data_IF_556844264670
#
_entry.id   IF_556844264670
#
_cell.length_a   1.000
_cell.length_b   1.000
_cell.length_c   1.000
_cell.angle_alpha   90.00
_cell.angle_beta   90.00
_cell.angle_gamma   90.00
#
_symmetry.space_group_name_H-M   'P 1'
#
loop_
_entity.id
_entity.type
_entity.pdbx_description
1 polymer ?
#
# COMPACT_ATOMS: atom_id res chain seq x y z
N UNK A 1 24.50 -31.35 0.60
CA UNK A 1 23.76 -30.20 0.31
C UNK A 1 24.72 -29.81 1.49
N UNK A 2 24.96 -28.27 1.62
CA UNK A 2 24.89 -27.29 2.31
C UNK A 2 23.53 -26.86 2.46
N UNK A 3 24.05 -26.34 4.11
CA UNK A 3 22.23 -25.63 4.49
C UNK A 3 22.09 -24.51 4.26
N UNK A 4 22.86 -23.76 3.00
CA UNK A 4 22.65 -22.88 2.91
C UNK A 4 22.27 -22.74 0.77
N UNK A 5 21.70 -23.79 1.05
CA UNK A 5 20.96 -24.26 -0.47
C UNK A 5 22.08 -24.63 -1.51
N UNK A 6 23.14 -24.11 -1.36
CA UNK A 6 24.36 -24.22 -2.40
C UNK A 6 24.43 -25.47 -3.15
N UNK A 7 24.90 -25.74 -4.22
CA UNK A 7 25.05 -26.84 -5.05
C UNK A 7 26.35 -26.50 -6.13
N UNK A 8 27.19 -27.49 -5.55
CA UNK A 8 29.04 -27.23 -6.51
C UNK A 8 28.67 -28.47 -7.42
N UNK A 9 28.74 -28.55 -8.67
CA UNK A 9 29.53 -29.39 -9.17
C UNK A 9 30.57 -29.55 -9.45
N UNK A 10 31.06 -30.53 -8.86
CA UNK A 10 32.58 -31.08 -9.15
C UNK A 10 32.26 -32.11 -10.56
N UNK A 11 33.15 -31.19 -11.60
CA UNK A 11 33.64 -31.87 -13.08
C UNK A 11 34.29 -32.60 -12.58
N UNK A 12 34.41 -34.03 -12.56
CA UNK A 12 35.08 -34.89 -13.42
C UNK A 12 35.41 -35.14 -14.61
N UNK A 13 36.62 -35.17 -15.41
CA UNK A 13 37.02 -34.31 -16.11
C UNK A 13 36.54 -35.44 -18.01
N UNK A 14 35.52 -36.04 -17.79
CA UNK A 14 34.73 -37.15 -18.56
C UNK A 14 33.46 -36.83 -19.27
N UNK A 15 32.87 -36.01 -18.58
CA UNK A 15 31.05 -35.66 -19.37
C UNK A 15 30.90 -33.90 -18.91
N UNK A 16 30.82 -33.73 -19.59
CA UNK A 16 29.76 -31.74 -19.44
C UNK A 16 28.57 -32.36 -18.99
N UNK A 17 28.13 -32.11 -18.20
CA UNK A 17 26.79 -31.48 -17.40
C UNK A 17 25.88 -30.83 -18.41
N UNK A 18 25.33 -31.55 -19.57
CA UNK A 18 24.71 -30.93 -20.45
C UNK A 18 23.20 -29.83 -20.40
N UNK A 19 22.91 -30.36 -18.95
CA UNK A 19 21.33 -29.57 -18.52
C UNK A 19 21.33 -29.52 -17.28
N UNK A 20 21.05 -28.78 -16.30
CA UNK A 20 20.56 -28.26 -14.93
C UNK A 20 18.93 -28.68 -15.11
N UNK A 21 18.33 -29.54 -14.71
CA UNK A 21 16.93 -29.94 -14.74
C UNK A 21 16.53 -28.98 -13.02
N UNK A 22 15.91 -28.15 -13.37
CA UNK A 22 14.68 -27.89 -12.44
C UNK A 22 13.53 -28.02 -11.98
N UNK A 23 12.84 -29.16 -12.91
CA UNK A 23 11.68 -29.37 -13.31
C UNK A 23 11.20 -30.13 -12.08
N UNK A 24 11.96 -30.48 -10.83
CA UNK A 24 11.33 -31.23 -9.54
C UNK A 24 10.91 -30.02 -8.51
N UNK A 25 11.91 -29.12 -8.76
CA UNK A 25 12.22 -27.80 -7.34
C UNK A 25 10.39 -27.66 -7.54
N UNK A 26 10.18 -27.13 -5.93
CA UNK A 26 9.05 -26.24 -5.81
C UNK A 26 8.63 -25.03 -6.13
N UNK A 27 7.80 -24.55 -6.22
CA UNK A 27 7.54 -23.14 -7.37
C UNK A 27 7.73 -22.25 -6.30
N UNK A 28 7.99 -22.47 -4.75
CA UNK A 28 8.85 -21.96 -3.90
C UNK A 28 10.18 -21.33 -3.78
N UNK A 29 10.87 -21.65 -5.01
CA UNK A 29 11.56 -21.28 -5.47
C UNK A 29 12.36 -20.64 -6.69
N UNK A 30 12.85 -19.70 -6.69
CA UNK A 30 13.27 -18.63 -7.67
C UNK A 30 14.91 -18.75 -8.15
N UNK A 31 15.25 -19.27 -9.21
CA UNK A 31 16.56 -19.74 -9.69
C UNK A 31 17.12 -17.87 -10.37
N UNK A 32 17.98 -17.73 -9.18
CA UNK A 32 19.15 -16.13 -9.25
C UNK A 32 19.93 -16.63 -9.99
N UNK A 33 20.70 -15.78 -10.68
CA UNK A 33 21.85 -15.65 -11.54
C UNK A 33 22.22 -14.33 -11.71
N UNK A 34 23.35 -14.00 -12.26
CA UNK A 34 23.74 -12.01 -12.10
C UNK A 34 23.14 -12.07 -13.84
N UNK A 35 22.69 -12.97 -14.56
CA UNK A 35 21.99 -12.85 -15.75
C UNK A 35 20.69 -13.90 -15.65
N UNK A 36 19.43 -13.59 -16.03
CA UNK A 36 18.83 -13.71 -17.00
C UNK A 36 17.92 -15.58 -16.97
N UNK A 37 18.23 -16.19 -15.80
CA UNK A 37 17.50 -16.82 -15.34
C UNK A 37 15.87 -16.84 -14.71
N UNK A 38 14.83 -17.40 -15.55
CA UNK A 38 13.37 -17.68 -15.64
C UNK A 38 12.46 -19.08 -14.90
N UNK A 39 11.88 -18.99 -14.64
CA UNK A 39 11.34 -20.23 -13.90
C UNK A 39 10.94 -21.14 -15.05
N UNK A 40 11.05 -22.32 -15.21
CA UNK A 40 10.95 -23.31 -16.37
C UNK A 40 11.80 -23.19 -17.56
N UNK A 41 12.86 -22.36 -17.55
CA UNK A 41 13.99 -22.35 -18.36
C UNK A 41 15.23 -23.33 -18.51
N UNK A 42 15.43 -24.68 -19.39
CA UNK A 42 15.97 -25.80 -19.74
C UNK A 42 16.91 -24.72 -20.26
N UNK A 43 17.90 -24.54 -18.66
CA UNK A 43 19.54 -23.52 -19.47
C UNK A 43 20.28 -24.92 -20.55
N UNK A 44 20.15 -24.71 -21.86
CA UNK A 44 21.29 -25.70 -22.58
C UNK A 44 22.03 -25.11 -22.80
N UNK A 45 23.77 -25.56 -22.84
CA UNK A 45 24.50 -25.19 -23.06
C UNK A 45 25.53 -24.72 -22.47
N UNK A 46 25.50 -24.59 -20.71
CA UNK A 46 26.49 -24.53 -19.30
C UNK A 46 27.79 -25.63 -19.93
N UNK A 47 28.67 -24.85 -20.43
CA UNK A 47 29.80 -25.66 -21.30
C UNK A 47 30.65 -26.10 -20.29
N UNK A 48 30.95 -25.23 -19.16
CA UNK A 48 31.72 -26.07 -17.90
C UNK A 48 30.90 -25.38 -16.74
N UNK A 49 31.39 -25.34 -15.05
CA UNK A 49 31.43 -25.05 -13.88
C UNK A 49 32.44 -24.39 -14.15
N UNK A 50 31.93 -22.82 -13.91
CA UNK A 50 33.32 -21.79 -13.51
C UNK A 50 33.28 -21.41 -12.11
N UNK A 51 34.34 -21.45 -11.67
CA UNK A 51 34.26 -21.36 -10.19
C UNK A 51 34.09 -19.94 -10.38
N UNK A 52 32.97 -18.58 -11.34
CA UNK A 52 32.51 -17.80 -11.25
C UNK A 52 30.98 -17.75 -11.65
N UNK A 53 30.35 -19.06 -12.22
CA UNK A 53 29.45 -19.22 -12.12
C UNK A 53 28.13 -20.07 -11.25
N UNK A 54 28.36 -18.66 -10.10
CA UNK A 54 27.06 -19.87 -9.30
C UNK A 54 25.55 -19.67 -9.59
N UNK A 55 25.07 -20.40 -9.18
CA UNK A 55 23.29 -20.63 -8.92
C UNK A 55 22.80 -20.87 -7.99
N UNK A 56 22.25 -20.01 -7.77
CA UNK A 56 21.32 -19.61 -6.17
C UNK A 56 19.94 -19.97 -6.52
N UNK A 57 19.15 -20.86 -5.83
CA UNK A 57 17.95 -21.11 -5.79
C UNK A 57 17.41 -20.37 -4.35
N UNK A 58 16.81 -19.07 -4.53
CA UNK A 58 16.76 -18.50 -3.87
C UNK A 58 14.79 -18.84 -3.45
N UNK A 59 14.43 -18.88 -2.00
CA UNK A 59 13.06 -18.84 -2.17
C UNK A 59 12.03 -17.55 -2.30
N UNK A 60 11.28 -18.03 -3.04
CA UNK A 60 10.14 -17.46 -3.27
C UNK A 60 9.08 -16.91 -2.40
N UNK A 61 9.25 -15.42 -2.07
CA UNK A 61 8.50 -14.88 -0.96
C UNK A 61 7.16 -14.80 -1.43
N UNK A 62 6.25 -14.60 -0.55
CA UNK A 62 4.59 -14.23 -0.58
C UNK A 62 5.19 -12.83 -0.62
N UNK A 63 4.22 -12.04 -1.62
CA UNK A 63 3.56 -11.13 -1.43
C UNK A 63 3.18 -10.21 -0.14
N UNK A 64 4.36 -9.13 0.39
CA UNK A 64 4.02 -8.95 1.61
C UNK A 64 3.88 -6.84 1.65
N UNK A 65 3.52 -6.45 2.20
CA UNK A 65 2.56 -4.70 2.82
C UNK A 65 3.58 -4.74 3.68
N UNK A 66 3.62 -2.79 3.60
CA UNK A 66 4.50 -2.17 4.54
C UNK A 66 4.18 -1.05 5.46
N UNK A 67 4.02 -0.72 6.29
CA UNK A 67 3.48 1.18 6.47
C UNK A 67 4.99 1.49 6.71
N UNK A 68 4.94 2.80 7.10
CA UNK A 68 5.98 3.43 7.96
C UNK A 68 5.64 4.85 8.24
N UNK A 69 5.81 5.52 9.55
CA UNK A 69 5.47 5.81 10.37
C UNK A 69 4.12 6.35 10.68
N UNK A 70 3.36 5.26 10.44
CA UNK A 70 1.71 5.06 10.58
C UNK A 70 1.53 4.22 11.59
N UNK A 71 0.32 4.45 12.34
CA UNK A 71 -0.53 3.34 13.06
C UNK A 71 -1.28 2.43 11.71
N UNK A 72 -1.13 1.19 11.73
CA UNK A 72 -2.59 0.44 11.70
C UNK A 72 -2.96 -0.01 11.91
N UNK A 73 -4.68 0.17 11.27
CA UNK A 73 -5.90 -0.10 12.17
C UNK A 73 -6.40 -1.77 11.63
N UNK A 74 -6.74 -2.64 12.00
CA UNK A 74 -7.95 -3.65 11.37
C UNK A 74 -9.00 -4.13 12.48
N UNK A 75 -10.51 -4.03 11.77
CA UNK A 75 -11.44 -5.01 12.65
C UNK A 75 -10.97 -5.98 12.90
N UNK A 76 -10.28 -7.02 12.07
CA UNK A 76 -9.78 -9.07 12.56
C UNK A 76 -8.62 -8.89 11.81
N UNK A 77 -8.00 -10.34 11.08
CA UNK A 77 -7.33 -10.61 10.67
C UNK A 77 -6.14 -9.47 10.42
N UNK A 78 -4.54 -9.31 10.38
CA UNK A 78 -3.73 -8.91 9.92
C UNK A 78 -2.43 -9.82 9.42
N UNK A 79 -2.92 -9.96 7.83
CA UNK A 79 -1.32 -10.81 7.56
C UNK A 79 -0.22 -9.86 6.51
N UNK A 80 0.76 -10.37 6.38
CA UNK A 80 1.58 -9.76 5.43
C UNK A 80 2.90 -10.54 5.70
N UNK A 81 3.17 -11.42 4.91
CA UNK A 81 4.43 -12.57 5.02
C UNK A 81 5.56 -11.87 5.02
N UNK A 82 6.52 -10.83 6.03
CA UNK A 82 7.59 -10.50 5.64
C UNK A 82 8.85 -11.21 5.63
N UNK A 83 9.88 -11.09 4.42
CA UNK A 83 10.53 -11.71 3.77
C UNK A 83 11.75 -12.37 4.39
N UNK A 84 12.12 -11.36 6.20
CA UNK A 84 13.18 -11.68 6.79
C UNK A 84 12.72 -11.16 8.55
N UNK A 85 13.31 -12.07 9.28
CA UNK A 85 13.53 -11.74 10.49
C UNK A 85 13.99 -10.25 10.89
N UNK A 86 14.52 -9.67 9.72
CA UNK A 86 15.00 -8.60 10.24
C UNK A 86 14.13 -7.36 9.57
N UNK A 87 12.88 -7.76 8.83
CA UNK A 87 12.11 -6.69 8.29
C UNK A 87 10.53 -6.63 9.53
N UNK A 88 10.52 -5.32 9.54
CA UNK A 88 9.45 -4.98 10.08
C UNK A 88 8.24 -4.64 9.33
N UNK A 89 6.57 -5.05 10.02
CA UNK A 89 5.53 -4.42 9.23
C UNK A 89 5.09 -3.16 9.36
N UNK A 90 5.59 -2.42 10.13
CA UNK A 90 5.29 -1.15 10.95
C UNK A 90 6.83 -0.60 11.02
N UNK A 91 8.20 0.26 10.41
CA UNK A 91 8.98 0.51 10.44
C UNK A 91 8.72 2.33 10.97
N UNK A 92 9.81 2.69 11.36
CA UNK A 92 9.97 4.34 12.00
C UNK A 92 9.41 4.95 10.96
N UNK A 93 9.31 6.06 10.98
CA UNK A 93 9.00 7.07 9.70
C UNK A 93 9.97 8.68 9.74
N UNK A 94 9.99 9.38 9.29
CA UNK A 94 10.42 10.50 9.12
C UNK A 94 10.25 11.51 10.46
N UNK A 95 11.69 11.48 11.43
CA UNK A 95 11.23 12.77 12.34
C UNK A 95 10.74 11.57 13.46
N UNK A 96 11.50 10.19 13.54
CA UNK A 96 10.94 9.52 14.57
C UNK A 96 9.54 8.94 14.85
N UNK A 97 8.34 9.21 13.76
CA UNK A 97 7.04 8.58 14.09
C UNK A 97 7.44 7.05 14.45
N UNK A 98 6.86 7.01 15.31
CA UNK A 98 6.56 5.68 15.68
C UNK A 98 5.16 5.29 15.56
N UNK A 99 4.61 4.24 14.74
CA UNK A 99 3.20 3.46 14.74
C UNK A 99 3.04 2.34 15.20
N UNK A 100 1.95 2.13 15.66
CA UNK A 100 1.34 0.71 16.91
C UNK A 100 0.61 -0.25 15.86
N UNK A 101 0.64 -1.42 15.39
CA UNK A 101 -1.08 -2.31 15.34
C UNK A 101 -1.60 -2.15 15.59
N UNK A 102 -2.91 -1.81 15.68
CA UNK A 102 -4.33 -2.25 16.28
C UNK A 102 -5.30 -2.53 15.87
N UNK A 103 -5.87 -3.67 16.36
CA UNK A 103 -7.29 -4.90 15.92
C UNK A 103 -8.33 -4.80 16.96
N UNK A 104 -9.37 -4.73 16.32
CA UNK A 104 -10.55 -5.06 17.12
C UNK A 104 -10.84 -6.36 17.33
N UNK A 105 -9.72 -7.31 16.48
CA UNK A 105 -9.89 -8.99 17.18
C UNK A 105 -8.92 -9.76 16.54
N UNK A 106 -9.11 -10.78 15.97
CA UNK A 106 -8.56 -11.66 14.81
C UNK A 106 -7.36 -11.88 15.30
N UNK A 107 -5.96 -12.48 14.57
CA UNK A 107 -4.78 -12.34 14.42
C UNK A 107 -3.85 -12.24 13.75
N UNK A 108 -2.17 -12.07 13.95
CA UNK A 108 -1.47 -11.12 13.27
C UNK A 108 -0.55 -11.86 12.88
N UNK A 109 -0.27 -12.14 11.67
CA UNK A 109 0.60 -13.27 10.58
C UNK A 109 1.63 -12.03 9.96
N UNK A 110 3.06 -12.27 10.88
CA UNK A 110 4.24 -11.24 10.12
C UNK A 110 5.21 -12.46 9.25
N UNK A 111 4.49 -13.52 9.07
CA UNK A 111 5.43 -14.95 8.75
C UNK A 111 6.75 -14.21 9.73
N UNK A 112 7.90 -14.73 9.22
CA UNK A 112 9.57 -15.24 9.88
C UNK A 112 9.68 -13.20 10.86
N UNK A 113 9.00 -12.15 10.23
CA UNK A 113 9.51 -11.18 10.56
C UNK A 113 8.34 -10.34 11.89
N UNK A 114 8.46 -9.09 12.00
CA UNK A 114 8.14 -8.77 13.52
C UNK A 114 7.09 -7.78 12.83
N UNK A 115 6.02 -7.07 13.89
CA UNK A 115 5.24 -6.10 14.11
C UNK A 115 5.79 -4.61 14.09
N UNK A 116 6.66 -4.59 14.87
CA UNK A 116 8.06 -3.08 14.59
C UNK A 116 8.74 -3.59 15.33
N UNK A 117 9.95 -2.88 15.79
CA UNK A 117 11.38 -2.57 16.46
C UNK A 117 10.42 -2.65 17.85
N UNK A 118 9.96 -2.32 18.58
CA UNK A 118 9.41 -2.05 19.68
C UNK A 118 8.18 -2.96 19.68
N UNK A 119 7.45 -3.28 18.79
CA UNK A 119 6.89 -4.89 19.13
C UNK A 119 5.05 -4.02 19.62
N UNK A 120 5.18 -2.93 19.14
CA UNK A 120 4.12 -1.81 19.84
C UNK A 120 2.35 -2.48 19.24
N UNK A 121 1.78 -3.38 19.39
CA UNK A 121 0.63 -4.11 19.33
C UNK A 121 -0.06 -4.00 20.55
N UNK A 122 -1.81 -3.69 19.88
CA UNK A 122 -3.02 -3.49 20.78
C UNK A 122 -4.73 -4.22 20.08
N UNK A 123 -4.70 -5.33 21.13
CA UNK A 123 -5.96 -5.05 20.86
C UNK A 123 -7.05 -4.12 21.30
N UNK A 124 -8.37 -3.37 20.57
CA UNK A 124 -8.93 -2.18 21.03
C UNK A 124 -9.66 -2.22 19.77
N UNK A 125 -10.95 -1.99 20.15
CA UNK A 125 -12.19 -1.39 19.39
C UNK A 125 -12.10 -0.42 18.67
N UNK A 126 -12.37 0.52 17.44
CA UNK A 126 -12.65 1.50 17.03
C UNK A 126 -14.15 2.06 17.55
N UNK A 127 -14.66 3.03 18.38
CA UNK A 127 -15.39 3.22 18.94
C UNK A 127 -15.73 4.99 18.54
N UNK A 128 -15.28 5.19 17.62
CA UNK A 128 -15.04 6.46 17.40
C UNK A 128 -16.29 6.97 16.25
N UNK A 129 -16.77 8.10 15.30
CA UNK A 129 -17.99 8.42 14.70
C UNK A 129 -17.07 7.72 13.36
N UNK A 130 -17.81 7.16 12.82
CA UNK A 130 -17.30 7.04 11.23
C UNK A 130 -17.31 7.97 10.52
N UNK A 131 -16.60 8.25 9.78
CA UNK A 131 -16.26 9.51 8.87
C UNK A 131 -15.80 9.07 7.92
N UNK A 132 -16.89 8.37 6.97
CA UNK A 132 -17.47 7.97 5.66
C UNK A 132 -17.53 9.01 4.74
N UNK A 133 -17.89 8.51 3.62
CA UNK A 133 -18.43 9.50 2.20
C UNK A 133 -19.61 10.17 3.17
N UNK A 134 -21.01 9.63 3.65
CA UNK A 134 -21.70 10.19 4.21
C UNK A 134 -21.77 11.63 5.09
N UNK A 135 -20.92 11.03 6.15
CA UNK A 135 -20.41 12.00 6.70
C UNK A 135 -19.27 13.36 6.19
N UNK A 136 -18.69 13.09 5.25
CA UNK A 136 -18.06 14.09 5.25
C UNK A 136 -18.69 14.85 3.69
N UNK A 137 -19.66 14.32 3.19
CA UNK A 137 -20.42 15.09 2.33
C UNK A 137 -21.61 15.81 3.05
N UNK A 138 -22.16 15.30 4.15
CA UNK A 138 -23.01 15.90 4.69
C UNK A 138 -22.01 17.17 5.50
N UNK A 139 -20.65 17.00 5.87
CA UNK A 139 -20.25 18.29 6.68
C UNK A 139 -19.76 19.35 5.54
N UNK A 140 -19.68 18.86 4.32
CA UNK A 140 -18.71 19.61 3.57
C UNK A 140 -19.83 20.57 2.55
N UNK A 141 -21.30 19.88 2.60
CA UNK A 141 -22.69 20.55 2.03
C UNK A 141 -22.52 19.92 0.62
N UNK A 142 -22.02 18.04 0.54
CA UNK A 142 -22.39 17.99 -0.51
C UNK A 142 -24.27 17.19 -0.99
N UNK A 143 -24.32 17.70 -1.69
CA UNK A 143 -25.95 17.41 -2.09
C UNK A 143 -26.72 16.41 -3.25
N UNK A 144 -27.73 15.77 -3.01
CA UNK A 144 -28.50 15.11 -4.43
C UNK A 144 -28.34 15.78 -5.36
N UNK A 145 -28.30 16.78 -5.30
CA UNK A 145 -28.47 18.10 -6.61
C UNK A 145 -26.96 18.74 -6.84
N UNK A 146 -25.70 18.03 -6.49
CA UNK A 146 -24.76 18.48 -6.18
C UNK A 146 -23.91 18.15 -8.08
N UNK A 147 -23.59 19.20 -9.11
CA UNK A 147 -23.08 19.07 -10.30
C UNK A 147 -21.92 18.19 -10.25
N UNK A 148 -21.38 17.36 -11.26
CA UNK A 148 -20.29 17.23 -11.61
C UNK A 148 -19.38 17.89 -11.92
N UNK A 149 -18.22 18.52 -11.61
CA UNK A 149 -17.22 19.17 -12.12
C UNK A 149 -16.20 19.00 -13.12
N UNK A 150 -16.62 17.52 -13.66
CA UNK A 150 -16.71 16.87 -15.16
C UNK A 150 -17.54 16.29 -15.66
N UNK A 151 -17.74 16.39 -16.78
CA UNK A 151 -18.27 16.14 -17.73
C UNK A 151 -18.09 14.56 -18.52
N UNK A 152 -17.21 14.02 -18.30
CA UNK A 152 -16.90 12.88 -18.86
C UNK A 152 -16.16 12.10 -17.01
N UNK A 153 -16.33 11.01 -17.13
CA UNK A 153 -16.02 9.94 -15.75
C UNK A 153 -14.67 9.78 -15.50
N UNK A 154 -13.77 10.34 -16.74
CA UNK A 154 -12.46 10.71 -16.96
C UNK A 154 -11.88 11.88 -16.08
N UNK A 155 -11.34 12.14 -15.19
CA UNK A 155 -11.01 13.23 -14.23
C UNK A 155 -9.46 13.79 -14.71
N UNK A 156 -9.70 14.82 -15.45
CA UNK A 156 -8.28 15.48 -15.58
C UNK A 156 -7.73 16.40 -14.46
N UNK A 157 -6.85 16.40 -13.94
CA UNK A 157 -6.51 17.70 -12.46
C UNK A 157 -7.04 18.67 -12.94
N UNK A 158 -8.49 19.40 -11.85
CA UNK A 158 -9.03 20.70 -12.09
C UNK A 158 -7.50 22.10 -12.47
N UNK A 159 -7.83 22.97 -12.67
CA UNK A 159 -7.46 23.84 -12.21
C UNK A 159 -7.78 24.30 -10.23
N UNK A 160 -6.28 25.05 -10.13
CA UNK A 160 -6.25 25.11 -8.49
C UNK A 160 -7.37 26.67 -8.33
N UNK A 161 -8.65 26.51 -7.95
CA UNK A 161 -9.36 27.77 -7.33
C UNK A 161 -9.79 27.33 -6.09
N UNK A 162 -8.97 28.83 -5.07
CA UNK A 162 -8.88 28.59 -3.66
C UNK A 162 -10.22 29.12 -2.95
N UNK A 163 -11.27 29.43 -4.17
CA UNK A 163 -12.60 29.31 -3.37
C UNK A 163 -13.36 28.13 -3.78
N UNK A 164 -13.46 27.33 -4.28
CA UNK A 164 -13.48 25.88 -4.02
C UNK A 164 -13.38 24.58 -3.32
N UNK A 165 -14.42 24.68 -2.03
CA UNK A 165 -14.23 23.76 -1.30
C UNK A 165 -13.75 22.21 -1.03
N UNK A 166 -14.55 22.08 -2.08
CA UNK A 166 -14.87 20.48 -2.65
C UNK A 166 -14.74 20.11 -4.44
N UNK A 167 -14.48 19.51 -5.02
CA UNK A 167 -15.14 18.65 -5.94
C UNK A 167 -15.86 17.54 -6.28
N UNK A 168 -16.72 17.62 -7.08
CA UNK A 168 -17.50 15.76 -7.04
C UNK A 168 -17.69 15.76 -8.63
N UNK A 169 -18.09 14.73 -8.22
CA UNK A 169 -18.18 13.50 -9.56
C UNK A 169 -19.14 12.65 -8.88
N UNK A 170 -19.98 12.34 -9.98
CA UNK A 170 -21.01 11.06 -9.86
C UNK A 170 -21.12 10.56 -11.07
N UNK A 171 -20.16 9.34 -11.20
CA UNK A 171 -19.91 9.26 -12.64
C UNK A 171 -21.46 7.95 -13.40
N UNK A 172 -21.47 8.27 -14.46
CA UNK A 172 -22.43 8.01 -15.57
C UNK A 172 -21.87 6.50 -16.40
N UNK A 173 -21.07 6.12 -16.05
CA UNK A 173 -20.62 4.88 -16.46
C UNK A 173 -20.62 3.68 -14.91
N UNK A 174 -19.43 2.77 -15.01
CA UNK A 174 -19.08 2.03 -13.91
C UNK A 174 -18.83 2.46 -12.71
N UNK A 175 -17.43 3.62 -13.06
CA UNK A 175 -16.72 4.62 -12.14
C UNK A 175 -15.71 5.48 -12.84
N UNK A 176 -15.48 6.39 -11.98
CA UNK A 176 -14.57 7.45 -12.56
C UNK A 176 -13.11 7.44 -12.32
N UNK A 177 -12.13 7.84 -13.38
CA UNK A 177 -11.12 7.40 -13.50
C UNK A 177 -10.04 8.70 -13.61
N UNK A 178 -8.77 8.61 -12.48
CA UNK A 178 -7.71 9.11 -13.09
C UNK A 178 -6.77 8.50 -13.97
N UNK A 179 -6.62 8.82 -15.06
CA UNK A 179 -6.03 8.14 -16.43
C UNK A 179 -4.85 8.95 -16.99
N UNK A 180 -4.84 10.06 -16.08
CA UNK A 180 -3.33 11.27 -16.38
C UNK A 180 -3.29 11.26 -14.85
N UNK A 181 -1.42 11.55 -15.33
CA UNK A 181 -0.55 11.83 -14.26
C UNK A 181 -1.35 13.25 -13.52
N UNK A 182 -1.23 13.04 -12.14
CA UNK A 182 -1.68 14.18 -12.05
C UNK A 182 -0.33 14.95 -10.31
N UNK A 183 -0.10 15.94 -10.60
CA UNK A 183 1.07 16.63 -9.78
C UNK A 183 0.39 17.93 -8.92
N UNK A 184 0.32 17.84 -7.47
CA UNK A 184 -0.15 18.50 -6.40
C UNK A 184 0.73 19.37 -6.08
N UNK A 185 0.47 20.93 -6.23
CA UNK A 185 1.97 21.53 -5.90
C UNK A 185 1.26 22.11 -4.76
N UNK A 186 2.74 22.44 -4.13
CA UNK A 186 2.77 23.13 -2.74
C UNK A 186 2.15 24.79 -2.73
N UNK A 187 0.79 24.82 -1.73
CA UNK A 187 -0.39 25.50 -1.84
C UNK A 187 -1.21 25.23 -2.76
N UNK A 188 -1.44 24.25 -3.80
CA UNK A 188 -2.46 23.66 -3.65
C UNK A 188 -3.91 22.53 -3.18
N UNK A 189 -4.82 23.12 -3.30
CA UNK A 189 -5.65 22.03 -2.37
C UNK A 189 -6.59 21.47 -2.95
N UNK A 190 -6.91 20.19 -2.56
CA UNK A 190 -7.86 19.88 -3.98
C UNK A 190 -8.71 18.48 -2.96
N UNK A 191 -10.03 18.41 -2.67
CA UNK A 191 -10.68 17.81 -1.96
C UNK A 191 -11.94 17.16 -2.74
N UNK A 192 -11.93 15.87 -3.04
CA UNK A 192 -12.77 15.62 -3.83
C UNK A 192 -13.35 14.51 -3.34
N UNK A 193 -14.85 14.24 -3.88
CA UNK A 193 -15.99 13.44 -3.63
C UNK A 193 -16.26 12.51 -4.71
N UNK A 194 -16.50 11.26 -4.56
CA UNK A 194 -16.66 10.30 -5.74
C UNK A 194 -17.97 9.74 -5.21
N UNK A 195 -19.03 10.05 -6.09
CA UNK A 195 -19.84 9.02 -5.94
C UNK A 195 -20.54 7.70 -6.30
N UNK A 196 -19.46 6.80 -6.47
CA UNK A 196 -18.91 5.68 -6.73
C UNK A 196 -18.02 4.89 -6.81
N UNK A 197 -17.40 4.39 -7.57
CA UNK A 197 -15.78 3.89 -7.51
C UNK A 197 -14.82 4.60 -8.22
N UNK A 198 -14.03 4.36 -8.09
CA UNK A 198 -12.87 5.20 -8.61
C UNK A 198 -11.53 4.39 -8.87
N UNK A 199 -11.35 4.52 -10.02
CA UNK A 199 -10.06 4.07 -10.62
C UNK A 199 -8.86 5.14 -10.58
N UNK A 200 -7.63 4.66 -10.18
CA UNK A 200 -6.15 4.80 -10.15
C UNK A 200 -5.51 4.25 -10.93
N UNK A 201 -5.56 4.91 -12.47
CA UNK A 201 -4.52 4.65 -13.63
C UNK A 201 -3.27 5.37 -13.95
N UNK A 202 -3.33 6.27 -13.17
CA UNK A 202 -2.38 6.93 -13.35
C UNK A 202 -1.17 7.71 -12.18
N UNK A 203 -0.18 7.70 -11.83
CA UNK A 203 0.74 8.42 -10.63
C UNK A 203 0.08 9.61 -10.03
N UNK A 204 0.02 9.65 -9.07
CA UNK A 204 -0.36 10.83 -8.20
C UNK A 204 0.82 11.11 -7.26
N UNK A 205 1.27 12.70 -7.11
CA UNK A 205 1.83 12.88 -6.81
C UNK A 205 1.65 14.43 -5.79
N UNK A 206 2.06 14.34 -4.56
CA UNK A 206 1.66 15.75 -4.00
C UNK A 206 2.85 16.04 -3.21
N UNK A 207 3.37 17.66 -3.84
CA UNK A 207 4.44 18.30 -3.28
C UNK A 207 4.08 18.63 -1.90
N UNK A 208 5.65 18.64 -1.39
CA UNK A 208 4.99 19.14 0.30
C UNK A 208 4.44 20.46 0.65
N UNK A 209 3.45 21.29 1.31
CA UNK A 209 2.53 22.31 1.23
C UNK A 209 1.06 21.61 0.34
N UNK A 210 0.99 21.07 -0.86
CA UNK A 210 0.34 20.76 -0.98
C UNK A 210 -0.77 19.89 -0.46
N UNK A 211 -2.21 19.56 -0.93
CA UNK A 211 -3.03 18.90 -0.45
C UNK A 211 -4.09 18.44 -1.37
N UNK A 212 -4.03 16.79 -1.22
CA UNK A 212 -5.43 16.34 -2.10
C UNK A 212 -5.93 14.87 -0.84
N UNK A 213 -7.44 15.09 -0.73
CA UNK A 213 -8.06 14.20 -0.33
C UNK A 213 -8.97 13.27 -1.23
N UNK A 214 -9.08 12.02 -1.56
CA UNK A 214 -10.24 11.49 -2.06
C UNK A 214 -11.10 11.11 -1.40
N UNK A 215 -12.58 11.11 -1.60
CA UNK A 215 -13.62 10.72 -0.08
C UNK A 215 -14.44 9.90 -1.47
N UNK A 216 -14.45 8.81 -1.22
CA UNK A 216 -15.26 7.37 -1.81
C UNK A 216 -16.24 7.06 -1.82
N UNK A 217 -17.54 6.96 -2.52
CA UNK A 217 -18.80 5.93 -1.36
C UNK A 217 -18.41 4.52 -1.91
N UNK A 218 -17.78 4.01 -2.94
CA UNK A 218 -17.56 2.57 -3.73
C UNK A 218 -16.33 2.22 -3.28
N UNK A 219 -15.45 1.80 -3.66
CA UNK A 219 -13.88 1.38 -3.92
C UNK A 219 -13.40 1.98 -5.01
N UNK A 220 -12.30 1.77 -4.44
CA UNK A 220 -10.72 2.71 -5.08
C UNK A 220 -10.14 1.27 -5.60
N UNK A 221 -9.83 1.42 -7.29
CA UNK A 221 -9.09 0.26 -7.48
C UNK A 221 -7.38 1.04 -8.31
N UNK A 222 -6.35 0.75 -7.71
CA UNK A 222 -5.29 1.18 -8.28
C UNK A 222 -4.53 0.03 -9.44
N UNK A 223 -4.53 0.53 -10.73
CA UNK A 223 -3.77 -0.33 -11.66
C UNK A 223 -2.65 -1.11 -11.67
N UNK A 224 -2.34 -1.59 -12.37
CA UNK A 224 -0.49 -2.40 -11.81
C UNK A 224 0.20 -1.74 -12.48
N UNK A 225 0.33 -0.46 -13.67
CA UNK A 225 1.15 0.01 -13.74
C UNK A 225 1.07 1.21 -12.95
N UNK A 226 0.10 1.70 -12.01
CA UNK A 226 0.91 2.69 -11.14
C UNK A 226 1.86 2.47 -9.87
N UNK A 227 2.37 2.95 -9.62
CA UNK A 227 3.76 3.22 -8.43
C UNK A 227 3.34 4.51 -7.69
N UNK A 228 2.84 5.88 -7.53
CA UNK A 228 2.77 6.91 -6.93
C UNK A 228 1.51 7.13 -6.75
N UNK A 229 1.10 6.75 -5.25
CA UNK A 229 -0.67 7.57 -5.27
C UNK A 229 -0.16 8.00 -3.62
N UNK A 230 0.02 9.53 -3.87
CA UNK A 230 -0.43 10.19 -2.89
C UNK A 230 -2.03 11.08 -2.53
N UNK A 231 -1.83 11.38 -1.11
CA UNK A 231 -3.07 11.82 -0.67
C UNK A 231 -3.56 11.16 0.63
N UNK A 232 -4.73 11.59 1.10
CA UNK A 232 -5.94 11.32 1.77
C UNK A 232 -7.02 10.61 1.02
N UNK A 233 -7.39 9.43 1.32
CA UNK A 233 -8.29 8.39 1.06
C UNK A 233 -9.34 7.56 1.92
N UNK A 234 -10.49 8.38 1.93
CA UNK A 234 -11.58 8.05 2.40
C UNK A 234 -12.37 6.95 1.40
N UNK A 235 -12.77 5.53 2.01
CA UNK A 235 -13.29 4.84 0.92
C UNK A 235 -14.17 3.73 1.94
N UNK A 236 -15.44 3.94 1.58
CA UNK A 236 -16.44 3.20 1.96
C UNK A 236 -16.84 1.74 2.02
N UNK A 237 -16.11 1.74 0.77
CA UNK A 237 -16.44 -0.09 0.42
C UNK A 237 -14.73 -0.54 0.73
N UNK A 238 -14.05 -0.59 -0.61
CA UNK A 238 -12.54 -1.79 -0.19
C UNK A 238 -11.74 -1.05 -1.28
N UNK A 239 -10.05 -0.81 -0.44
CA UNK A 239 -9.07 -0.37 -1.75
C UNK A 239 -8.44 -1.43 -2.12
N UNK A 240 -8.09 -1.82 -3.44
CA UNK A 240 -7.97 -2.91 -3.88
C UNK A 240 -6.57 -2.52 -5.13
N UNK A 241 -5.59 -2.74 -4.76
CA UNK A 241 -4.18 -2.62 -5.42
C UNK A 241 -3.95 -3.96 -6.89
N UNK A 242 -4.10 -3.74 -7.46
CA UNK A 242 -4.64 -4.56 -9.24
C UNK A 242 -3.19 -5.76 -9.29
N UNK A 243 -2.93 -6.64 -9.68
CA UNK A 243 -1.99 -7.39 -10.30
C UNK A 243 -2.24 -7.66 -11.86
N UNK A 244 -0.76 -7.42 -12.41
CA UNK A 244 -0.83 -8.15 -13.97
C UNK A 244 -0.83 -9.00 -14.22
N UNK A 245 -0.49 -10.53 -12.85
CA UNK A 245 -0.85 -11.51 -13.18
C UNK A 245 0.78 -12.25 -13.73
N UNK A 246 1.99 -11.16 -13.25
CA UNK A 246 2.99 -11.77 -14.01
C UNK A 246 4.14 -10.78 -12.90
N UNK A 247 4.93 -10.11 -12.74
CA UNK A 247 6.25 -9.05 -12.09
C UNK A 247 5.37 -8.36 -11.90
N UNK A 248 4.46 -7.47 -11.25
CA UNK A 248 4.14 -6.08 -10.86
C UNK A 248 5.02 -5.40 -10.02
N UNK A 249 4.94 -4.14 -10.22
CA UNK A 249 5.86 -2.50 -9.99
C UNK A 249 5.28 -2.91 -8.35
N UNK A 250 6.14 -2.47 -7.37
CA UNK A 250 5.59 -1.85 -6.02
C UNK A 250 4.94 -0.62 -6.07
N UNK A 251 3.77 -0.64 -5.14
CA UNK A 251 3.42 0.60 -5.24
C UNK A 251 3.33 1.54 -4.13
N UNK A 252 3.64 2.75 -3.77
CA UNK A 252 4.24 3.64 -2.48
C UNK A 252 3.04 4.73 -2.93
N UNK A 253 1.75 4.26 -1.32
CA UNK A 253 0.57 5.28 -0.96
C UNK A 253 1.90 6.07 -0.06
N UNK A 254 1.29 7.37 -0.10
CA UNK A 254 2.03 8.57 0.69
C UNK A 254 0.94 9.85 1.10
N UNK A 255 0.24 9.07 2.82
CA UNK A 255 -0.55 9.86 3.17
C UNK A 255 -1.00 8.93 4.12
N UNK A 256 -2.79 9.07 4.02
CA UNK A 256 -3.35 8.08 4.75
C UNK A 256 -4.33 7.31 3.68
N UNK A 257 -4.96 5.97 4.50
CA UNK A 257 -5.67 5.11 3.69
C UNK A 257 -6.90 5.10 4.98
N UNK A 258 -8.23 5.05 4.71
CA UNK A 258 -8.94 4.64 5.58
C UNK A 258 -10.14 3.49 4.37
N UNK A 259 -10.06 2.43 4.84
CA UNK A 259 -11.09 2.01 4.46
C UNK A 259 -12.10 0.94 4.72
N UNK A 260 -13.16 1.29 4.67
CA UNK A 260 -14.53 1.05 5.99
C UNK A 260 -14.49 -0.41 6.02
N UNK A 261 -14.70 -1.17 4.55
CA UNK A 261 -14.90 -2.55 4.38
C UNK A 261 -13.64 -3.50 4.02
N UNK A 262 -12.40 -3.08 4.05
CA UNK A 262 -10.98 -3.72 4.14
C UNK A 262 -10.29 -3.22 2.70
N UNK A 263 -8.95 -3.98 3.10
CA UNK A 263 -7.99 -3.69 1.94
C UNK A 263 -7.64 -5.12 1.10
N UNK A 264 -7.29 -4.70 -0.13
CA UNK A 264 -7.23 -6.11 -0.81
C UNK A 264 -5.52 -5.50 -1.64
N UNK A 265 -5.06 -6.23 -1.35
CA UNK A 265 -3.10 -6.08 -1.73
C UNK A 265 -2.86 -6.98 -2.91
N UNK A 266 -2.37 -6.41 -3.93
CA UNK A 266 -2.60 -7.77 -5.17
C UNK A 266 -1.06 -7.30 -5.36
N UNK A 267 -0.16 -6.90 -5.06
CA UNK A 267 0.92 -6.78 -5.79
C UNK A 267 2.00 -7.51 -5.70
N UNK A 268 2.34 -8.66 -6.94
CA UNK A 268 3.35 -9.71 -6.25
C UNK A 268 4.69 -9.37 -7.34
N UNK A 269 6.11 -8.85 -6.74
CA UNK A 269 7.25 -8.51 -7.37
C UNK A 269 7.71 -9.70 -7.31
N UNK A 270 7.65 -11.12 -7.28
CA UNK A 270 8.09 -12.12 -7.64
C UNK A 270 9.56 -12.56 -6.89
N UNK A 271 10.31 -12.09 -7.30
CA UNK A 271 11.63 -12.26 -6.62
C UNK A 271 12.31 -10.66 -5.90
N UNK A 272 11.20 -10.07 -6.52
CA UNK A 272 11.53 -8.13 -5.95
C UNK A 272 10.95 -8.66 -4.51
N UNK A 273 10.15 -9.18 -3.92
CA UNK A 273 9.62 -9.29 -2.45
C UNK A 273 10.57 -9.58 -1.86
N UNK A 274 11.58 -10.46 -1.42
CA UNK A 274 12.57 -10.61 -1.02
C UNK A 274 13.42 -9.18 -0.42
N UNK A 275 13.35 -7.67 -1.54
CA UNK A 275 13.60 -6.92 -0.92
C UNK A 275 13.34 -5.31 -1.18
N UNK A 276 11.90 -5.79 -1.12
CA UNK A 276 10.40 -4.70 -1.19
C UNK A 276 9.67 -5.21 -1.16
N UNK A 277 8.14 -4.37 -0.52
CA UNK A 277 7.12 -4.95 -0.16
C UNK A 277 6.52 -4.18 -1.55
N UNK A 278 5.29 -5.28 -1.95
CA UNK A 278 4.65 -4.81 -2.87
C UNK A 278 3.45 -3.63 -2.82
N UNK A 279 3.17 -3.14 -1.82
CA UNK A 279 2.21 -1.99 -1.08
C UNK A 279 3.08 -1.31 0.19
N UNK A 280 4.14 -0.17 0.07
CA UNK A 280 4.42 0.71 1.15
C UNK A 280 3.35 1.78 1.56
N UNK A 281 3.12 2.01 2.62
CA UNK A 281 2.37 3.34 2.96
C UNK A 281 3.03 4.06 3.86
N UNK A 282 3.17 5.28 3.71
CA UNK A 282 4.23 5.81 4.20
C UNK A 282 3.49 7.09 4.09
N UNK A 283 3.09 7.24 5.95
CA UNK A 283 3.15 8.43 6.22
C UNK A 283 3.33 9.70 6.14
N UNK A 284 2.57 10.99 5.88
CA UNK A 284 2.52 11.99 5.14
C UNK A 284 1.92 13.25 6.11
N UNK A 285 2.46 13.33 7.30
CA UNK A 285 1.93 14.51 8.32
C UNK A 285 1.91 15.65 8.15
N UNK A 286 2.31 16.40 7.13
CA UNK A 286 2.10 17.35 6.38
C UNK A 286 0.58 17.68 5.85
N UNK A 287 -0.01 16.53 5.11
CA UNK A 287 -1.09 16.65 4.38
C UNK A 287 -2.16 16.66 5.39
N UNK A 288 -1.56 16.45 6.93
CA UNK A 288 -2.80 16.86 8.09
C UNK A 288 -2.59 17.97 8.37
N UNK A 289 -1.73 18.62 8.36
CA UNK A 289 -1.69 20.42 8.81
C UNK A 289 -1.81 20.98 7.37
N UNK A 290 -1.78 20.39 6.09
CA UNK A 290 -2.47 21.44 4.54
C UNK A 290 -3.92 21.15 4.68
N UNK A 291 -4.76 20.15 5.36
CA UNK A 291 -6.08 20.26 5.48
C UNK A 291 -7.09 21.42 5.09
N UNK A 292 -7.77 21.44 4.02
CA UNK A 292 -8.92 22.43 4.46
C UNK A 292 -9.09 22.43 5.63
N UNK A 293 -9.56 23.60 5.88
CA UNK A 293 -10.35 23.96 7.72
C UNK A 293 -11.75 23.14 7.47
N UNK A 294 -12.94 23.45 5.96
CA UNK A 294 -13.91 22.57 5.92
C UNK A 294 -13.81 21.24 5.93
N UNK A 295 -12.16 20.20 6.11
CA UNK A 295 -12.63 18.78 6.66
C UNK A 295 -11.87 18.55 8.23
N UNK A 296 -11.27 19.81 8.59
CA UNK A 296 -11.24 19.71 10.24
C UNK A 296 -12.52 19.80 11.22
N UNK A 297 -12.15 18.77 12.04
CA UNK A 297 -13.71 18.14 13.07
C UNK A 297 -12.78 18.01 14.33
N UNK A 298 -13.62 19.27 14.96
CA UNK A 298 -13.01 19.76 16.27
C UNK A 298 -13.78 18.84 17.04
N UNK A 299 -13.37 17.79 17.40
CA UNK A 299 -14.14 16.24 18.67
C UNK A 299 -13.64 16.88 20.07
N UNK A 300 -14.37 17.84 20.93
CA UNK A 300 -14.19 18.08 22.41
C UNK A 300 -14.77 17.13 22.93
N UNK A 301 -14.52 16.61 23.60
CA UNK A 301 -14.99 16.12 24.86
C UNK A 301 -14.86 16.14 25.80
N UNK A 302 -15.76 17.04 26.73
CA UNK A 302 -15.91 17.75 27.85
C UNK A 302 -16.37 16.39 28.70
N UNK A 303 -15.32 16.02 30.18
CA UNK A 303 -15.79 15.06 30.59
C UNK A 303 -15.84 15.90 32.32
N UNK A 304 -16.95 15.64 33.24
CA UNK A 304 -16.77 16.36 34.09
C UNK A 304 -15.79 15.20 35.19
N UNK A 305 -14.75 15.65 35.90
CA UNK A 305 -14.14 15.09 37.17
C UNK A 305 -14.58 15.32 37.79
N UNK A 306 -15.15 14.06 38.59
CA UNK A 306 -15.59 14.48 39.86
C UNK A 306 -14.49 15.27 40.89
N UNK A 307 -14.77 16.43 41.30
CA UNK A 307 -14.15 17.39 42.17
C UNK A 307 -13.46 16.06 43.60
N UNK A 308 -12.59 15.56 43.59
CA UNK A 308 -11.53 15.32 45.11
C UNK A 308 -10.79 14.24 45.35
N UNK A 309 -10.64 13.75 43.60
CA UNK A 309 -9.45 12.56 43.52
C UNK A 309 -8.38 12.09 42.83
N UNK A 310 -8.20 13.60 43.50
CA UNK A 310 -6.38 13.72 43.73
C UNK A 310 -6.13 13.91 44.96
N UNK A 311 -5.77 12.49 45.22
CA UNK A 311 -4.94 12.93 47.41
C UNK A 311 -5.67 11.83 47.53
N UNK A 312 -5.49 10.49 47.62
CA UNK A 312 -5.26 9.85 48.71
C UNK A 312 -4.34 8.37 48.43
#
# INVERSE_FOLDING_TARGET
>A
MGSDGRFAFYGGVSNPINYLDLAGYSTTYVPSTATGCSVGATLTSVANPSSTNYFYLTPRREAWWQAVGASVYAGGNVRSELPTANTNLIEVGSGGAIGALMRASGTVDTGVGSVSTDGYSATTRYRGKIMNYDYFAAHMGVTPNTINDWVADTMNKPANDPNKVFYYINPSGSEASVSTPWTVAAGESYVIFVNGDLRIASNIVVANGGFLAFIVNGSVRVSPAVTDVAGIYVIDNTLITESNGGTDVAANFQGSVVAWRGVNLGRDLVAGNLNQAGEKFTYRADLLNNMPDSMKVFALKWEEVVPGTFGQ
#
